data_IF_817246880876
#
_entry.id   IF_817246880876
#
_cell.length_a   1.000
_cell.length_b   1.000
_cell.length_c   1.000
_cell.angle_alpha   90.00
_cell.angle_beta   90.00
_cell.angle_gamma   90.00
#
_symmetry.space_group_name_H-M   'P 1'
#
loop_
_entity.id
_entity.type
_entity.pdbx_description
1 polymer ?
#
# COMPACT_ATOMS: atom_id res chain seq x y z
N UNK A 1 36.35 -8.33 39.05
CA UNK A 1 36.10 -7.18 37.82
C UNK A 1 35.07 -7.72 36.87
N UNK A 2 33.55 -7.86 36.34
CA UNK A 2 32.83 -8.10 35.35
C UNK A 2 32.85 -6.54 34.87
N UNK A 3 33.54 -7.07 33.73
CA UNK A 3 32.96 -5.79 32.25
C UNK A 3 31.32 -6.21 32.24
N UNK A 4 30.73 -4.76 32.64
CA UNK A 4 29.46 -5.19 32.22
C UNK A 4 29.31 -4.39 30.60
N UNK A 5 29.03 -5.17 29.62
CA UNK A 5 29.07 -4.30 28.30
C UNK A 5 27.52 -4.04 28.42
N UNK A 6 27.65 -2.44 28.17
CA UNK A 6 26.67 -1.85 27.79
C UNK A 6 25.36 -2.45 26.81
N UNK A 7 24.23 -2.78 27.49
CA UNK A 7 23.42 -3.22 26.14
C UNK A 7 22.95 -2.66 25.42
N UNK A 8 23.12 -3.04 24.02
CA UNK A 8 22.79 -2.79 22.82
C UNK A 8 21.19 -1.67 23.58
N UNK A 9 21.52 -0.54 23.80
CA UNK A 9 20.08 0.18 23.55
C UNK A 9 19.89 0.12 22.42
N UNK A 10 18.51 -0.52 21.57
CA UNK A 10 17.98 -0.41 20.75
C UNK A 10 17.68 1.13 20.20
N UNK A 11 18.33 1.63 19.01
CA UNK A 11 17.88 3.05 18.69
C UNK A 11 16.60 2.94 18.33
N UNK A 12 16.16 1.67 17.97
CA UNK A 12 14.35 1.89 17.88
C UNK A 12 13.75 2.65 18.91
N UNK A 13 14.10 2.26 20.34
CA UNK A 13 13.38 3.06 21.39
C UNK A 13 13.89 4.40 21.48
N UNK A 14 14.82 4.96 21.26
CA UNK A 14 15.19 6.56 20.68
C UNK A 14 13.90 7.55 19.80
N UNK A 15 14.23 6.72 18.65
CA UNK A 15 13.07 7.13 17.73
C UNK A 15 11.63 6.79 18.12
N UNK A 16 10.88 6.60 19.40
CA UNK A 16 9.18 6.74 19.42
C UNK A 16 9.52 7.96 20.74
N UNK A 17 10.60 8.97 21.17
CA UNK A 17 10.73 9.85 22.07
C UNK A 17 10.12 10.81 21.06
N UNK A 18 10.46 11.32 19.63
CA UNK A 18 10.47 12.48 19.03
C UNK A 18 9.45 12.28 17.77
N UNK A 19 9.16 13.51 17.52
CA UNK A 19 8.08 13.36 16.39
C UNK A 19 9.16 13.44 14.90
N UNK A 20 8.77 12.91 13.67
CA UNK A 20 9.15 12.37 12.54
C UNK A 20 8.56 13.35 11.66
N UNK A 21 9.36 13.74 10.75
CA UNK A 21 9.18 14.77 9.78
C UNK A 21 9.68 14.09 8.36
N UNK A 22 8.95 13.68 7.68
CA UNK A 22 9.45 13.52 5.75
C UNK A 22 8.81 14.52 5.16
N UNK A 23 9.81 15.54 4.89
CA UNK A 23 9.41 16.31 3.97
C UNK A 23 9.10 15.97 2.38
N UNK A 24 8.65 16.74 1.37
CA UNK A 24 8.09 16.49 0.44
C UNK A 24 9.15 16.16 -0.35
N UNK A 25 10.50 16.51 -0.37
CA UNK A 25 11.95 16.23 -0.62
C UNK A 25 12.70 14.84 -0.26
N UNK A 26 12.21 14.55 0.80
CA UNK A 26 12.25 13.55 1.81
C UNK A 26 11.72 12.36 1.29
N UNK A 27 10.66 11.73 0.10
CA UNK A 27 10.08 10.79 0.05
C UNK A 27 11.14 10.32 -0.79
N UNK A 28 11.08 8.44 -0.68
CA UNK A 28 12.20 7.46 -0.90
C UNK A 28 10.88 6.62 -2.01
N UNK A 29 11.81 6.54 -3.45
CA UNK A 29 11.44 5.46 -4.48
C UNK A 29 12.42 3.86 -4.33
N UNK A 30 13.17 4.48 -3.22
CA UNK A 30 13.55 2.84 -2.07
C UNK A 30 12.53 1.45 -1.69
N UNK A 31 11.14 1.52 -2.13
CA UNK A 31 10.23 0.97 -1.99
C UNK A 31 9.69 0.02 -2.98
N UNK A 32 8.69 -1.22 -2.67
CA UNK A 32 8.29 -1.84 -3.58
C UNK A 32 7.57 -1.10 -4.63
N UNK A 33 7.70 -1.42 -6.14
CA UNK A 33 7.27 -1.05 -7.44
C UNK A 33 5.88 -2.02 -7.95
N UNK A 34 4.96 -1.44 -8.47
CA UNK A 34 4.28 -2.18 -9.18
C UNK A 34 4.96 -1.34 -10.18
N UNK A 35 4.59 -2.38 -11.85
CA UNK A 35 4.65 -1.59 -13.23
C UNK A 35 3.37 -1.06 -13.51
N UNK A 36 3.45 0.00 -14.04
CA UNK A 36 3.18 1.33 -14.91
C UNK A 36 2.60 2.38 -13.70
N UNK A 37 3.18 2.37 -12.25
CA UNK A 37 2.84 3.45 -10.92
C UNK A 37 4.45 3.52 -10.56
N UNK A 38 4.34 4.64 -9.80
CA UNK A 38 5.63 4.97 -9.01
C UNK A 38 4.96 4.92 -7.67
N UNK A 39 5.68 4.72 -6.88
CA UNK A 39 5.26 4.79 -5.35
C UNK A 39 6.60 4.83 -4.24
N UNK A 40 6.46 5.72 -3.54
CA UNK A 40 7.06 6.62 -2.92
C UNK A 40 6.84 6.45 -1.31
N UNK A 41 8.08 6.17 -0.75
CA UNK A 41 7.83 6.03 1.29
C UNK A 41 8.05 7.51 1.84
N UNK A 42 7.68 7.52 2.57
CA UNK A 42 7.40 8.80 3.76
C UNK A 42 7.79 7.89 5.00
N UNK A 43 6.87 7.24 5.74
CA UNK A 43 6.52 6.54 6.85
C UNK A 43 6.91 5.21 6.67
N UNK A 44 7.82 4.27 7.63
CA UNK A 44 8.03 2.71 7.30
C UNK A 44 8.75 2.49 8.62
N UNK A 45 8.54 1.19 8.80
CA UNK A 45 10.05 0.47 10.01
C UNK A 45 11.03 1.07 9.76
N UNK A 46 11.95 0.77 8.85
CA UNK A 46 12.90 1.04 8.29
C UNK A 46 13.61 2.74 8.16
N UNK A 47 12.21 3.69 7.85
CA UNK A 47 13.08 4.97 7.66
C UNK A 47 12.90 5.89 9.07
N UNK A 48 11.56 5.28 9.81
CA UNK A 48 11.18 5.88 10.71
C UNK A 48 11.09 5.33 12.02
N UNK A 49 11.19 4.09 12.09
CA UNK A 49 10.99 2.79 13.26
C UNK A 49 9.03 3.05 13.58
N UNK A 50 8.60 2.31 12.17
CA UNK A 50 7.71 2.69 12.68
C UNK A 50 7.05 1.07 12.43
N UNK A 51 5.65 0.71 13.48
CA UNK A 51 5.81 -0.88 14.07
C UNK A 51 4.75 -1.70 13.54
N UNK A 52 3.83 -0.44 13.09
CA UNK A 52 2.29 -1.04 12.30
C UNK A 52 1.95 -0.21 11.32
N UNK A 53 2.49 0.81 10.74
CA UNK A 53 2.17 1.65 9.17
C UNK A 53 3.06 1.64 8.80
N UNK A 54 3.00 1.64 7.38
CA UNK A 54 4.04 1.98 6.44
C UNK A 54 2.78 3.30 5.48
N UNK A 55 3.09 4.55 5.28
CA UNK A 55 2.59 5.37 4.49
C UNK A 55 3.49 6.17 3.36
N UNK A 56 2.76 6.32 2.24
CA UNK A 56 3.55 7.03 1.20
C UNK A 56 2.83 7.29 0.16
N UNK A 57 3.50 7.60 -0.87
CA UNK A 57 2.54 8.07 -2.36
C UNK A 57 2.35 7.01 -3.13
N UNK A 58 1.43 7.12 -4.42
CA UNK A 58 1.51 6.43 -5.32
C UNK A 58 1.33 7.42 -6.61
N UNK A 59 2.11 7.16 -7.80
CA UNK A 59 1.83 8.22 -8.75
C UNK A 59 1.63 7.25 -10.20
N UNK A 60 0.65 7.47 -10.98
CA UNK A 60 0.16 6.98 -11.83
C UNK A 60 -0.01 8.32 -13.13
N UNK A 61 0.90 7.68 -14.10
CA UNK A 61 0.77 8.64 -15.20
C UNK A 61 0.07 8.74 -16.34
N UNK A 62 -0.43 9.92 -16.69
CA UNK A 62 -1.36 9.72 -17.89
C UNK A 62 -1.53 8.75 -18.86
N UNK A 63 -2.94 7.88 -18.57
CA UNK A 63 -2.78 6.63 -19.62
C UNK A 63 -2.36 5.82 -19.12
N UNK A 64 -1.69 5.36 -18.10
CA UNK A 64 -1.56 4.30 -17.15
C UNK A 64 -2.00 3.26 -16.94
N UNK A 65 -2.07 2.24 -16.90
CA UNK A 65 -2.95 1.11 -16.02
C UNK A 65 -1.48 0.44 -15.33
N UNK A 66 -1.53 0.30 -14.13
CA UNK A 66 -0.86 -0.69 -13.67
C UNK A 66 -0.59 -1.88 -13.73
N UNK A 67 0.21 -2.77 -13.33
CA UNK A 67 0.53 -4.00 -13.13
C UNK A 67 -0.98 -4.90 -12.24
N UNK A 68 -1.35 -5.76 -12.59
CA UNK A 68 -2.54 -6.66 -11.18
C UNK A 68 -1.80 -6.81 -10.07
N UNK A 69 -1.89 -6.56 -8.68
CA UNK A 69 -1.41 -7.16 -7.76
C UNK A 69 -2.12 -6.89 -6.43
N UNK A 70 -1.42 -7.56 -5.14
CA UNK A 70 -2.16 -7.57 -3.82
C UNK A 70 -0.82 -7.01 -3.07
N UNK A 71 -1.36 -6.30 -1.62
CA UNK A 71 -0.80 -5.96 -0.39
C UNK A 71 -0.13 -7.07 0.46
N UNK A 72 -0.16 -8.12 0.44
CA UNK A 72 -0.21 -8.99 1.30
C UNK A 72 -1.00 -9.06 2.33
N UNK A 73 -0.89 -9.32 3.72
CA UNK A 73 -1.50 -8.87 4.62
C UNK A 73 -1.81 -7.59 5.22
N UNK A 74 -1.83 -6.57 4.55
CA UNK A 74 -2.00 -5.44 4.63
C UNK A 74 -3.19 -4.84 4.02
N UNK A 75 -3.98 -4.08 5.41
CA UNK A 75 -5.19 -3.16 5.31
C UNK A 75 -4.18 -1.91 4.05
N UNK A 76 -5.17 -1.42 3.40
CA UNK A 76 -4.50 0.16 3.12
C UNK A 76 -5.56 0.80 2.93
N UNK A 77 -5.57 1.95 3.14
CA UNK A 77 -6.50 3.36 3.56
C UNK A 77 -5.71 3.98 2.38
N UNK A 78 -6.55 4.45 1.55
CA UNK A 78 -6.43 5.49 0.14
C UNK A 78 -6.78 6.26 0.12
N UNK A 79 -6.23 7.66 -0.18
CA UNK A 79 -6.51 9.38 0.18
C UNK A 79 -6.37 9.92 -1.41
N UNK A 80 -7.71 10.30 -1.96
CA UNK A 80 -7.08 10.91 -3.63
C UNK A 80 -6.57 12.23 -3.44
N UNK A 81 -5.17 12.96 -3.72
CA UNK A 81 -4.88 13.70 -3.42
C UNK A 81 -5.36 14.41 -4.96
N UNK A 82 -5.24 14.41 -6.04
CA UNK A 82 -5.20 14.57 -7.19
C UNK A 82 -5.13 13.18 -8.06
N UNK A 83 -5.91 14.04 -9.37
CA UNK A 83 -6.37 13.17 -10.98
C UNK A 83 -7.81 12.31 -9.90
N UNK A 84 -8.35 11.74 -11.18
CA UNK A 84 -8.97 10.69 -11.24
C UNK A 84 -8.89 9.23 -11.80
N UNK A 85 -8.19 8.46 -10.37
CA UNK A 85 -8.06 7.22 -10.35
C UNK A 85 -9.03 6.38 -10.73
N UNK A 86 -9.02 5.10 -11.33
CA UNK A 86 -10.06 3.76 -11.33
C UNK A 86 -9.86 2.54 -10.82
N UNK A 87 -10.01 2.51 -10.26
CA UNK A 87 -9.69 0.97 -9.59
C UNK A 87 -10.28 -0.04 -9.52
N UNK A 88 -9.46 -0.92 -9.89
CA UNK A 88 -9.84 -2.08 -10.85
C UNK A 88 -9.92 -3.56 -10.23
N UNK A 89 -11.36 -4.75 -9.85
CA UNK A 89 -11.08 -5.86 -9.10
C UNK A 89 -11.76 -6.81 -9.83
N UNK A 90 -12.23 -7.69 -9.07
CA UNK A 90 -13.05 -8.91 -9.48
C UNK A 90 -14.29 -8.57 -8.15
N UNK A 91 -15.50 -8.89 -8.96
CA UNK A 91 -16.94 -9.01 -8.13
C UNK A 91 -16.65 -10.34 -7.47
N UNK A 92 -17.16 -10.79 -6.39
CA UNK A 92 -16.68 -12.17 -5.68
C UNK A 92 -18.17 -12.98 -6.26
N UNK A 93 -18.99 -12.25 -6.54
CA UNK A 93 -20.18 -13.35 -6.82
C UNK A 93 -20.15 -13.76 -8.63
N UNK A 94 -19.32 -13.00 -9.16
CA UNK A 94 -19.87 -13.09 -10.88
C UNK A 94 -18.55 -13.08 -11.55
N UNK A 95 -17.05 -13.38 -11.07
CA UNK A 95 -15.76 -13.16 -11.98
C UNK A 95 -15.84 -12.39 -12.45
N UNK A 96 -16.91 -11.20 -12.29
CA UNK A 96 -16.70 -9.58 -13.32
C UNK A 96 -15.67 -8.29 -12.86
N UNK A 97 -15.32 -7.85 -13.64
CA UNK A 97 -14.20 -7.10 -13.14
C UNK A 97 -15.27 -5.79 -12.81
N UNK A 98 -15.03 -5.36 -12.05
CA UNK A 98 -15.47 -3.96 -11.00
C UNK A 98 -14.70 -2.49 -11.49
N UNK A 99 -15.04 -1.64 -11.37
CA UNK A 99 -14.19 -0.25 -11.95
C UNK A 99 -15.57 0.51 -10.94
N UNK A 100 -13.98 0.87 -9.75
CA UNK A 100 -14.59 2.09 -8.75
C UNK A 100 -13.38 3.37 -8.93
N UNK A 101 -14.88 4.41 -9.94
CA UNK A 101 -14.16 5.73 -10.44
C UNK A 101 -13.54 6.57 -8.55
N UNK A 102 -12.78 7.23 -8.57
CA UNK A 102 -12.50 8.35 -7.49
C UNK A 102 -11.99 9.45 -7.99
N UNK A 103 -12.42 10.59 -7.06
CA UNK A 103 -11.68 11.97 -7.35
C UNK A 103 -11.06 12.17 -6.07
N UNK A 104 -10.27 13.42 -6.20
CA UNK A 104 -9.67 14.25 -4.82
C UNK A 104 -10.75 14.66 -3.82
N UNK A 105 -10.16 14.12 -2.54
CA UNK A 105 -11.10 14.05 -1.46
C UNK A 105 -11.39 12.63 -0.88
N UNK A 106 -11.59 11.37 -1.97
CA UNK A 106 -12.09 10.51 -2.12
C UNK A 106 -11.01 9.46 -0.83
N UNK A 107 -12.14 8.91 -0.33
CA UNK A 107 -11.47 7.23 0.59
C UNK A 107 -11.46 5.91 -0.09
N UNK A 108 -10.76 5.20 -0.35
CA UNK A 108 -11.08 3.79 -0.86
C UNK A 108 -10.36 2.90 0.09
N UNK A 109 -10.53 1.93 0.47
CA UNK A 109 -10.02 0.91 1.40
C UNK A 109 -10.10 -0.25 0.36
N UNK A 110 -8.88 -1.14 0.52
CA UNK A 110 -8.52 -2.27 0.16
C UNK A 110 -7.96 -3.29 1.13
N UNK A 111 -9.08 -4.53 1.30
CA UNK A 111 -8.28 -5.51 1.92
C UNK A 111 -7.49 -6.35 1.59
N UNK A 112 -7.04 -6.90 2.78
CA UNK A 112 -5.52 -7.89 2.65
C UNK A 112 -5.96 -9.16 1.52
N UNK A 113 -4.83 -8.88 0.93
CA UNK A 113 -4.97 -9.91 -0.14
C UNK A 113 -5.72 -9.69 -1.66
N UNK A 114 -6.39 -8.80 -1.82
CA UNK A 114 -7.32 -8.32 -2.71
C UNK A 114 -6.59 -8.14 -4.22
N UNK A 115 -6.58 -9.00 -5.00
CA UNK A 115 -6.22 -8.47 -6.56
C UNK A 115 -6.78 -7.34 -6.85
N UNK A 116 -6.26 -5.83 -7.26
CA UNK A 116 -6.31 -5.30 -7.78
C UNK A 116 -5.42 -4.42 -9.08
N UNK A 117 -5.81 -3.34 -9.70
CA UNK A 117 -5.19 -2.40 -10.43
C UNK A 117 -5.34 -1.47 -10.25
N UNK A 118 -4.69 -0.67 -10.37
CA UNK A 118 -5.04 1.05 -10.18
C UNK A 118 -4.93 1.54 -12.53
N UNK A 119 -5.55 2.11 -12.60
CA UNK A 119 -5.82 3.06 -13.71
C UNK A 119 -5.85 4.41 -14.10
N UNK A 120 -5.20 5.38 -14.62
CA UNK A 120 -5.63 6.34 -14.96
C UNK A 120 -6.16 6.98 -16.29
N UNK A 121 -7.32 7.05 -16.76
CA UNK A 121 -7.87 7.32 -18.11
C UNK A 121 -7.40 8.78 -18.71
N UNK A 122 -7.04 9.80 -17.96
CA UNK A 122 -6.72 11.20 -18.27
C UNK A 122 -5.64 10.79 -19.26
N UNK A 123 -5.63 11.99 -20.01
CA UNK A 123 -4.80 12.32 -21.15
C UNK A 123 -3.45 12.92 -20.88
N UNK A 124 -3.95 13.64 -19.92
CA UNK A 124 -2.94 15.10 -19.22
C UNK A 124 -2.43 15.12 -18.21
N UNK A 125 -3.32 14.39 -16.94
CA UNK A 125 -3.17 14.43 -16.18
C UNK A 125 -2.98 13.25 -15.25
N UNK A 126 -1.98 13.36 -14.01
CA UNK A 126 -1.24 12.50 -12.90
C UNK A 126 -2.44 12.20 -12.33
N UNK A 127 -2.87 10.73 -11.89
CA UNK A 127 -3.26 10.98 -10.52
C UNK A 127 -2.08 10.24 -9.41
N UNK A 128 -2.39 10.83 -8.05
CA UNK A 128 -1.77 10.77 -6.84
C UNK A 128 -2.92 10.57 -6.02
N UNK A 129 -2.35 9.88 -5.65
CA UNK A 129 -2.73 8.94 -3.92
C UNK A 129 -1.89 8.94 -2.70
N UNK A 130 -2.59 9.55 -1.37
CA UNK A 130 -1.24 8.83 -0.59
C UNK A 130 -2.79 7.39 0.14
N UNK A 131 -1.37 6.61 0.54
CA UNK A 131 -1.55 5.15 0.93
C UNK A 131 -1.02 5.38 2.31
N UNK A 132 -1.83 4.83 3.03
CA UNK A 132 -1.52 3.87 4.55
C UNK A 132 -1.80 2.43 4.80
N UNK A 133 -1.00 1.91 5.47
CA UNK A 133 -0.98 0.27 5.46
C UNK A 133 -0.70 0.07 6.64
N UNK A 134 -1.69 -0.58 7.20
CA UNK A 134 -1.38 -1.69 8.63
C UNK A 134 0.07 -2.52 8.81
N UNK A 135 1.02 -2.24 7.79
CA UNK A 135 2.13 -3.40 7.57
C UNK A 135 3.71 -2.07 7.61
N UNK A 136 4.90 -2.33 8.89
CA UNK A 136 5.73 -1.62 9.16
C UNK A 136 6.65 -0.99 7.36
N UNK A 137 6.16 -1.90 6.42
CA UNK A 137 6.93 -1.99 5.37
C UNK A 137 6.07 -2.33 4.06
N UNK A 138 6.37 -1.53 2.93
CA UNK A 138 5.56 -1.63 1.75
C UNK A 138 5.25 -2.78 1.09
N UNK A 139 4.51 -3.80 1.33
CA UNK A 139 4.14 -5.15 0.88
C UNK A 139 3.44 -4.84 -0.71
N UNK A 140 4.19 -5.72 -1.76
CA UNK A 140 3.35 -5.18 -3.02
C UNK A 140 3.81 -6.94 -3.65
N UNK A 141 2.82 -7.53 -4.01
CA UNK A 141 2.97 -9.04 -5.12
C UNK A 141 2.30 -8.72 -6.10
N UNK A 142 3.27 -8.63 -6.85
CA UNK A 142 2.24 -8.39 -8.37
C UNK A 142 2.20 -9.69 -8.76
N UNK A 143 1.35 -9.62 -9.82
CA UNK A 143 0.01 -10.95 -10.37
C UNK A 143 0.02 -10.56 -11.93
N UNK A 144 -0.19 -12.21 -12.29
CA UNK A 144 -0.38 -12.53 -13.73
C UNK A 144 -1.46 -11.86 -14.35
N UNK A 145 -2.47 -11.68 -13.47
CA UNK A 145 -3.79 -11.52 -13.16
C UNK A 145 -4.82 -11.04 -12.18
N UNK A 146 -5.88 -10.33 -12.67
CA UNK A 146 -6.82 -10.64 -11.73
C UNK A 146 -7.39 -11.96 -11.12
N UNK A 147 -7.49 -12.72 -11.91
CA UNK A 147 -7.73 -13.98 -11.59
C UNK A 147 -6.35 -14.94 -10.92
N UNK A 148 -5.66 -14.54 -10.93
CA UNK A 148 -4.87 -15.56 -10.06
C UNK A 148 -4.75 -15.91 -8.98
N UNK A 149 -4.56 -17.32 -8.66
CA UNK A 149 -4.84 -17.99 -7.47
C UNK A 149 -4.06 -16.73 -6.11
N UNK A 150 -4.70 -16.68 -5.21
CA UNK A 150 -4.14 -16.12 -3.87
C UNK A 150 -4.78 -17.05 -2.53
N UNK A 151 -4.38 -18.25 -2.21
CA UNK A 151 -4.49 -18.81 -1.44
C UNK A 151 -4.60 -18.84 0.07
N UNK A 152 -4.21 -17.45 0.33
CA UNK A 152 -4.10 -16.62 1.38
C UNK A 152 -5.48 -15.75 1.57
N UNK A 153 -6.23 -15.18 0.55
CA UNK A 153 -7.00 -14.80 0.27
C UNK A 153 -8.33 -15.58 0.57
N UNK A 154 -8.50 -16.76 -0.03
CA UNK A 154 -9.27 -18.02 0.11
C UNK A 154 -9.60 -18.22 1.80
N UNK A 155 -8.10 -18.31 2.47
CA UNK A 155 -8.25 -18.85 3.73
C UNK A 155 -8.78 -17.56 4.71
N UNK A 156 -8.72 -16.15 4.73
CA UNK A 156 -9.08 -15.03 4.97
C UNK A 156 -10.28 -15.38 5.12
N UNK A 157 -10.84 -15.41 3.93
CA UNK A 157 -12.43 -15.52 3.75
C UNK A 157 -13.15 -16.52 4.51
N UNK A 158 -12.40 -17.80 4.38
CA UNK A 158 -13.02 -18.91 5.32
C UNK A 158 -13.28 -18.96 7.02
N UNK A 159 -11.62 -18.50 7.53
CA UNK A 159 -11.83 -17.90 8.50
C UNK A 159 -13.15 -16.61 9.05
N UNK A 160 -13.09 -15.70 8.44
CA UNK A 160 -14.15 -14.39 8.55
C UNK A 160 -15.55 -15.32 8.83
N UNK A 161 -15.63 -15.79 7.82
CA UNK A 161 -17.14 -16.84 8.13
C UNK A 161 -17.20 -17.50 8.62
N UNK A 162 -16.50 -18.71 9.23
CA UNK A 162 -16.57 -19.75 10.45
C UNK A 162 -16.76 -18.49 11.89
N UNK A 163 -16.24 -17.63 11.90
CA UNK A 163 -16.20 -16.83 13.09
C UNK A 163 -17.35 -15.94 13.21
N UNK A 164 -18.51 -16.15 12.23
CA UNK A 164 -19.76 -15.25 12.50
C UNK A 164 -20.82 -16.51 12.99
#
# INVERSE_FOLDING_TARGET
>A
MSDGQPGSEDGTAAWHRELHHTGRGGLSEDTAQTPGMRRYEAISGARNGSRKIWMGESHVAPGMISADHHHGEAETGIYVVSGHPVFVFLDADADTERRLEAGPGDYVYVPPYLPHREENPSADEEAVVVLARSTQEGIVVNLESLRAEVPELDRLIAELAAGE
#
